data_IF_921713792741
#
_entry.id   IF_921713792741
#
_cell.length_a   1.000
_cell.length_b   1.000
_cell.length_c   1.000
_cell.angle_alpha   90.00
_cell.angle_beta   90.00
_cell.angle_gamma   90.00
#
_symmetry.space_group_name_H-M   'P 1'
#
loop_
_entity.id
_entity.type
_entity.pdbx_description
1 polymer ?
#
# COMPACT_ATOMS: atom_id res chain seq x y z
N UNK A 1 19.54 -35.99 -10.96
CA UNK A 1 18.50 -34.79 -11.00
C UNK A 1 18.51 -33.57 -11.87
N UNK A 2 19.43 -33.88 -12.78
CA UNK A 2 19.71 -32.76 -14.19
C UNK A 2 19.05 -33.61 -15.64
N UNK A 3 19.18 -34.52 -15.62
CA UNK A 3 18.14 -35.43 -17.00
C UNK A 3 16.83 -35.07 -16.99
N UNK A 4 15.90 -35.26 -15.75
CA UNK A 4 14.59 -35.30 -15.82
C UNK A 4 14.37 -33.86 -15.90
N UNK A 5 15.11 -32.63 -15.93
CA UNK A 5 14.67 -31.27 -15.86
C UNK A 5 14.98 -31.39 -17.52
N UNK A 6 15.82 -31.98 -18.40
CA UNK A 6 16.09 -31.68 -19.58
C UNK A 6 14.60 -31.87 -20.39
N UNK A 7 13.96 -32.39 -19.79
CA UNK A 7 12.34 -33.16 -20.84
C UNK A 7 11.55 -32.31 -20.90
N UNK A 8 11.61 -31.54 -19.91
CA UNK A 8 10.42 -30.74 -19.48
C UNK A 8 10.33 -29.52 -21.06
N UNK A 9 9.19 -29.72 -21.83
CA UNK A 9 8.93 -28.41 -22.74
C UNK A 9 8.61 -26.69 -22.17
N UNK A 10 9.49 -25.48 -22.69
CA UNK A 10 9.75 -24.59 -21.92
C UNK A 10 7.72 -24.27 -22.66
N UNK A 11 7.26 -23.27 -21.91
CA UNK A 11 5.97 -22.91 -21.65
C UNK A 11 5.56 -21.70 -23.02
N UNK A 12 4.77 -22.72 -24.29
CA UNK A 12 4.48 -21.65 -25.48
C UNK A 12 3.63 -22.11 -26.23
N UNK A 13 2.99 -20.85 -26.89
CA UNK A 13 1.82 -21.40 -27.47
C UNK A 13 1.86 -20.60 -28.90
N UNK A 14 2.52 -21.20 -29.94
CA UNK A 14 3.21 -20.71 -31.26
C UNK A 14 1.87 -20.22 -31.82
N UNK A 15 0.69 -20.77 -31.56
CA UNK A 15 -0.84 -20.89 -32.65
C UNK A 15 -1.27 -19.50 -31.89
N UNK A 16 -1.11 -19.16 -30.92
CA UNK A 16 -1.67 -18.18 -30.20
C UNK A 16 -0.90 -16.71 -31.12
N UNK A 17 0.56 -17.20 -30.36
CA UNK A 17 1.50 -15.67 -30.85
C UNK A 17 1.26 -15.53 -32.82
N UNK A 18 0.76 -16.30 -33.07
CA UNK A 18 1.01 -16.58 -34.79
C UNK A 18 -1.01 -16.11 -35.02
N UNK A 19 -1.28 -16.25 -34.59
CA UNK A 19 -3.29 -15.84 -34.38
C UNK A 19 -2.82 -14.25 -33.73
N UNK A 20 -2.60 -13.90 -32.99
CA UNK A 20 -2.30 -12.53 -32.60
C UNK A 20 -1.71 -11.87 -33.50
N UNK A 21 -0.56 -12.01 -33.81
CA UNK A 21 -0.07 -11.21 -35.23
C UNK A 21 -0.51 -11.08 -36.44
N UNK A 22 -1.09 -12.08 -37.33
CA UNK A 22 -2.29 -12.27 -38.11
C UNK A 22 -3.18 -11.32 -37.94
N UNK A 23 -3.87 -11.68 -36.82
CA UNK A 23 -5.12 -10.19 -36.71
C UNK A 23 -4.51 -9.11 -36.59
N UNK A 24 -3.51 -8.48 -36.23
CA UNK A 24 -2.93 -7.18 -36.18
C UNK A 24 -2.63 -6.69 -37.83
N UNK A 25 -2.26 -8.04 -38.63
CA UNK A 25 -2.19 -7.58 -39.98
C UNK A 25 -3.30 -7.53 -40.65
N UNK A 26 -4.40 -8.33 -40.33
CA UNK A 26 -5.76 -7.81 -41.19
C UNK A 26 -6.39 -6.67 -40.74
N UNK A 27 -6.54 -6.61 -39.12
CA UNK A 27 -7.45 -5.79 -38.86
C UNK A 27 -6.99 -4.31 -38.06
N UNK A 28 -6.14 -3.27 -38.25
CA UNK A 28 -5.36 -2.45 -37.61
C UNK A 28 -5.92 -1.77 -36.51
N UNK A 29 -7.20 -1.71 -36.11
CA UNK A 29 -8.28 -1.44 -35.00
C UNK A 29 -7.73 -2.14 -33.95
N UNK A 30 -7.52 -3.49 -33.82
CA UNK A 30 -6.66 -4.35 -33.18
C UNK A 30 -5.71 -4.26 -32.08
N UNK A 31 -4.76 -3.48 -33.02
CA UNK A 31 -3.27 -3.54 -32.72
C UNK A 31 -3.36 -2.23 -31.21
N UNK A 32 -4.12 -1.49 -30.77
CA UNK A 32 -4.01 -0.65 -29.75
C UNK A 32 -4.36 -1.92 -28.76
N UNK A 33 -5.25 -2.33 -28.60
CA UNK A 33 -5.74 -3.77 -27.77
C UNK A 33 -4.54 -4.33 -27.50
N UNK A 34 -3.70 -4.89 -28.67
CA UNK A 34 -2.27 -5.57 -28.19
C UNK A 34 -1.47 -5.23 -27.74
N UNK A 35 -1.41 -4.25 -28.30
CA UNK A 35 0.08 -3.38 -27.85
C UNK A 35 -0.12 -2.96 -26.28
N UNK A 36 -1.43 -2.42 -25.55
CA UNK A 36 -1.77 -2.89 -24.09
C UNK A 36 -1.87 -3.96 -23.81
N UNK A 37 -1.58 -5.03 -23.95
CA UNK A 37 -1.57 -6.27 -23.31
C UNK A 37 -0.23 -7.34 -23.37
N UNK A 38 0.22 -7.09 -24.52
CA UNK A 38 2.16 -7.50 -24.74
C UNK A 38 2.61 -6.74 -25.19
N UNK A 39 3.86 -7.34 -24.59
CA UNK A 39 5.45 -6.88 -24.85
C UNK A 39 6.34 -7.77 -25.91
N UNK A 40 6.89 -7.52 -26.48
CA UNK A 40 7.69 -7.90 -27.79
C UNK A 40 8.77 -9.63 -26.69
N UNK A 41 8.57 -9.15 -25.41
CA UNK A 41 9.45 -10.30 -24.36
C UNK A 41 8.68 -11.35 -24.61
N UNK A 42 6.93 -11.50 -24.67
CA UNK A 42 6.38 -11.88 -24.56
C UNK A 42 6.31 -13.18 -25.18
N UNK A 43 6.74 -12.87 -27.02
CA UNK A 43 6.69 -14.06 -27.78
C UNK A 43 8.10 -14.95 -27.76
N UNK A 44 7.82 -16.54 -27.83
CA UNK A 44 8.14 -16.86 -27.51
C UNK A 44 9.48 -17.23 -28.63
N UNK A 45 8.89 -17.73 -29.82
CA UNK A 45 10.02 -17.59 -31.40
C UNK A 45 10.03 -15.93 -31.74
N UNK A 46 11.57 -16.19 -31.89
CA UNK A 46 12.48 -15.06 -32.17
C UNK A 46 11.76 -14.21 -33.59
N UNK A 47 11.41 -15.29 -34.74
CA UNK A 47 10.37 -14.48 -35.75
C UNK A 47 9.47 -13.33 -35.17
N UNK A 48 8.61 -14.30 -34.37
CA UNK A 48 7.04 -13.73 -34.34
C UNK A 48 7.79 -12.05 -32.87
N UNK A 49 8.61 -12.19 -32.07
CA UNK A 49 9.03 -11.15 -31.89
C UNK A 49 9.22 -10.00 -32.57
N UNK A 50 10.39 -10.61 -33.95
CA UNK A 50 10.95 -9.84 -34.34
C UNK A 50 9.44 -8.88 -35.58
N UNK A 51 8.51 -9.50 -35.53
CA UNK A 51 7.12 -8.94 -36.14
C UNK A 51 6.37 -8.13 -35.63
N UNK A 52 5.88 -8.28 -34.07
CA UNK A 52 5.71 -7.72 -33.19
C UNK A 52 6.29 -6.38 -32.80
N UNK A 53 7.74 -6.16 -32.74
CA UNK A 53 8.59 -5.22 -32.47
C UNK A 53 8.48 -4.27 -33.73
N UNK A 54 8.24 -4.58 -34.75
CA UNK A 54 8.48 -3.93 -36.26
C UNK A 54 6.74 -3.48 -36.01
N UNK A 55 5.68 -4.06 -36.09
CA UNK A 55 4.37 -3.64 -36.02
C UNK A 55 4.29 -2.61 -34.47
N UNK A 56 4.90 -2.94 -33.36
CA UNK A 56 4.75 -1.90 -32.15
C UNK A 56 5.38 -0.49 -32.37
N UNK A 57 6.59 -0.76 -33.50
CA UNK A 57 7.17 0.49 -33.97
C UNK A 57 6.71 1.47 -34.50
N UNK A 58 6.31 0.85 -35.40
CA UNK A 58 4.83 1.18 -36.89
C UNK A 58 3.68 2.30 -35.94
N UNK A 59 3.28 1.35 -34.86
CA UNK A 59 1.81 2.05 -33.94
C UNK A 59 2.42 3.13 -33.29
N UNK A 60 3.60 3.16 -32.76
CA UNK A 60 4.48 4.33 -32.04
C UNK A 60 4.61 5.55 -32.96
N UNK A 61 5.07 5.56 -34.24
CA UNK A 61 4.90 6.61 -35.07
C UNK A 61 4.05 6.91 -35.93
N UNK A 62 2.71 6.07 -35.32
CA UNK A 62 1.52 6.57 -36.05
C UNK A 62 1.53 6.18 -38.32
N UNK A 63 2.40 5.29 -38.12
CA UNK A 63 2.35 4.78 -39.32
C UNK A 63 1.58 3.65 -39.68
N UNK A 64 1.52 3.23 -40.98
CA UNK A 64 -0.06 2.17 -41.37
C UNK A 64 0.32 1.73 -41.08
N UNK A 65 -0.60 0.27 -40.71
CA UNK A 65 0.02 -0.82 -40.58
C UNK A 65 -0.89 -2.13 -41.44
N UNK A 66 -0.34 -2.82 -42.28
CA UNK A 66 -0.74 -3.23 -43.29
C UNK A 66 0.64 -4.92 -43.45
N UNK A 67 0.45 -5.95 -44.04
CA UNK A 67 1.36 -6.72 -44.71
C UNK A 67 2.31 -6.54 -45.44
N UNK A 68 1.95 -5.25 -46.33
CA UNK A 68 3.32 -4.41 -47.85
C UNK A 68 3.94 -3.87 -46.64
N UNK A 69 3.20 -2.89 -45.44
CA UNK A 69 4.16 -1.79 -44.92
C UNK A 69 4.70 -2.19 -43.81
N UNK A 70 4.62 -3.51 -43.16
CA UNK A 70 5.46 -3.86 -42.10
C UNK A 70 6.81 -5.05 -42.81
N UNK A 71 6.46 -5.61 -43.76
CA UNK A 71 7.45 -5.99 -44.83
C UNK A 71 8.93 -5.00 -45.51
N UNK A 72 7.67 -4.22 -45.56
CA UNK A 72 9.31 -3.01 -45.83
C UNK A 72 9.63 -2.13 -44.68
N UNK A 73 8.61 -2.00 -43.73
CA UNK A 73 9.34 -1.76 -42.53
C UNK A 73 10.71 -2.82 -41.68
N UNK A 74 10.44 -4.04 -41.69
CA UNK A 74 11.50 -5.10 -41.57
C UNK A 74 12.38 -4.86 -42.23
N UNK A 75 12.52 -4.95 -44.01
CA UNK A 75 13.94 -4.30 -44.45
C UNK A 75 14.57 -3.61 -43.60
N UNK A 76 13.91 -2.72 -43.43
CA UNK A 76 14.29 -0.86 -43.42
C UNK A 76 15.29 -1.67 -41.72
N UNK A 77 14.92 -2.26 -40.95
CA UNK A 77 15.44 -2.50 -39.71
C UNK A 77 16.33 -3.77 -39.81
N UNK A 78 16.78 -4.20 -40.96
CA UNK A 78 17.12 -5.26 -41.46
C UNK A 78 17.16 -6.51 -40.54
N UNK A 79 15.78 -7.07 -40.23
CA UNK A 79 15.27 -8.05 -39.91
C UNK A 79 14.17 -8.96 -40.69
N UNK A 80 14.74 -8.71 -42.25
CA UNK A 80 13.95 -9.42 -43.67
C UNK A 80 14.90 -10.36 -43.68
N UNK A 81 14.61 -11.18 -44.41
CA UNK A 81 14.99 -12.51 -44.92
C UNK A 81 13.99 -12.55 -46.38
N UNK A 82 14.15 -12.36 -47.86
CA UNK A 82 13.23 -12.13 -48.76
C UNK A 82 13.00 -13.37 -49.12
N UNK A 83 12.81 -14.38 -48.73
CA UNK A 83 12.07 -15.84 -48.99
C UNK A 83 11.49 -15.91 -47.89
N UNK A 84 12.24 -16.06 -46.29
CA UNK A 84 11.12 -16.79 -45.43
C UNK A 84 10.25 -15.63 -44.91
N UNK A 85 10.11 -14.53 -44.67
CA UNK A 85 9.42 -13.24 -44.29
C UNK A 85 8.35 -13.13 -44.65
N UNK A 86 8.76 -12.97 -45.98
CA UNK A 86 7.31 -12.99 -47.46
C UNK A 86 6.42 -14.60 -46.82
N UNK A 87 6.73 -15.51 -46.90
CA UNK A 87 5.89 -16.74 -46.91
C UNK A 87 5.42 -17.06 -45.70
N UNK A 88 6.46 -16.44 -43.96
CA UNK A 88 5.60 -16.56 -43.24
C UNK A 88 4.92 -15.54 -42.80
N UNK A 89 4.76 -14.33 -43.21
CA UNK A 89 3.74 -13.31 -43.23
C UNK A 89 2.57 -13.70 -44.04
N UNK A 90 2.30 -14.44 -45.30
CA UNK A 90 1.85 -14.88 -45.93
C UNK A 90 0.60 -16.28 -45.49
N UNK A 91 1.71 -16.97 -44.86
CA UNK A 91 0.64 -18.17 -43.38
C UNK A 91 0.45 -17.25 -42.54
N UNK A 92 0.74 -16.53 -41.67
CA UNK A 92 -0.13 -15.61 -40.84
C UNK A 92 -1.30 -15.28 -41.06
N UNK A 93 -1.98 -14.79 -42.17
CA UNK A 93 -2.88 -14.06 -42.84
C UNK A 93 -3.90 -15.39 -43.26
N UNK A 94 -2.91 -16.74 -43.75
CA UNK A 94 -4.02 -17.38 -44.11
C UNK A 94 -4.69 -18.25 -42.83
N UNK A 95 -3.61 -18.59 -41.70
CA UNK A 95 -4.19 -19.15 -40.20
C UNK A 95 -4.92 -18.25 -39.55
N UNK A 96 -5.47 -16.94 -39.30
CA UNK A 96 -5.84 -16.11 -39.05
C UNK A 96 -7.06 -15.22 -40.09
N UNK A 97 -8.29 -16.09 -39.69
CA UNK A 97 -9.35 -15.86 -40.74
C UNK A 97 -10.40 -14.21 -40.40
N UNK A 98 -9.93 -14.22 -38.96
CA UNK A 98 -10.28 -12.58 -38.26
C UNK A 98 -9.87 -12.68 -36.76
N UNK A 99 -9.72 -11.10 -36.62
CA UNK A 99 -9.47 -10.32 -35.51
C UNK A 99 -10.46 -10.27 -34.05
N UNK A 100 -11.35 -11.35 -34.37
CA UNK A 100 -12.45 -11.05 -33.28
C UNK A 100 -11.96 -11.44 -32.00
N UNK A 101 -10.93 -12.14 -31.73
CA UNK A 101 -10.93 -13.49 -30.43
C UNK A 101 -9.07 -12.77 -30.02
N UNK A 102 -8.77 -11.65 -30.54
CA UNK A 102 -7.22 -11.66 -30.42
C UNK A 102 -7.26 -11.01 -28.91
N UNK A 103 -7.99 -10.34 -28.39
CA UNK A 103 -7.65 -10.56 -26.55
C UNK A 103 -7.32 -11.55 -26.12
N UNK A 104 -8.69 -12.66 -26.75
CA UNK A 104 -8.07 -14.36 -25.75
C UNK A 104 -6.84 -15.13 -26.37
N UNK A 105 -6.35 -14.82 -27.52
CA UNK A 105 -4.76 -15.11 -27.89
C UNK A 105 -3.75 -14.46 -26.96
N UNK A 106 -4.11 -12.76 -27.07
CA UNK A 106 -3.29 -11.76 -26.14
C UNK A 106 -3.43 -12.95 -24.52
N UNK A 107 -3.76 -13.20 -24.01
CA UNK A 107 -4.29 -13.53 -22.64
C UNK A 107 -3.44 -14.74 -22.37
N UNK A 108 -3.49 -15.73 -23.77
CA UNK A 108 -2.82 -17.05 -23.87
C UNK A 108 -1.26 -17.17 -23.77
N UNK A 109 -1.02 -16.19 -24.81
CA UNK A 109 0.38 -15.67 -25.29
C UNK A 109 1.33 -15.20 -23.41
N UNK A 110 0.28 -13.81 -23.11
CA UNK A 110 1.26 -13.87 -21.67
C UNK A 110 0.79 -14.35 -20.57
N UNK A 111 0.04 -15.57 -20.76
CA UNK A 111 0.10 -16.43 -19.70
C UNK A 111 1.43 -17.20 -19.91
N UNK A 112 1.81 -18.14 -20.83
CA UNK A 112 2.80 -18.94 -21.40
C UNK A 112 4.23 -18.04 -21.01
N UNK A 113 4.12 -16.62 -21.01
CA UNK A 113 5.44 -15.48 -21.12
C UNK A 113 5.54 -15.52 -19.64
N UNK A 114 4.57 -15.50 -18.80
CA UNK A 114 4.45 -15.55 -17.48
C UNK A 114 5.11 -16.78 -16.55
N UNK A 115 4.92 -17.53 -17.51
CA UNK A 115 5.53 -18.91 -16.74
C UNK A 115 6.65 -19.18 -16.99
N UNK A 116 7.18 -18.77 -18.42
CA UNK A 116 8.59 -18.80 -18.71
C UNK A 116 9.08 -18.30 -17.84
N UNK A 117 8.94 -16.70 -17.28
CA UNK A 117 9.56 -15.44 -15.99
C UNK A 117 9.68 -16.03 -14.69
N UNK A 118 8.64 -16.94 -14.32
CA UNK A 118 8.62 -17.75 -12.96
C UNK A 118 9.56 -18.62 -13.28
N UNK A 119 9.46 -19.84 -14.55
CA UNK A 119 10.73 -20.89 -14.54
C UNK A 119 12.02 -19.93 -14.15
N UNK A 120 12.60 -18.65 -15.44
CA UNK A 120 13.54 -18.65 -14.99
C UNK A 120 13.82 -18.00 -14.02
N UNK A 121 13.06 -17.02 -12.77
CA UNK A 121 12.91 -16.63 -11.48
C UNK A 121 13.63 -17.86 -10.67
N UNK A 122 12.89 -19.20 -10.91
CA UNK A 122 12.83 -20.49 -9.49
C UNK A 122 14.80 -20.54 -10.13
N UNK A 123 14.95 -20.88 -11.43
CA UNK A 123 16.21 -20.95 -11.79
C UNK A 123 17.25 -20.51 -11.10
N UNK A 124 17.40 -18.69 -11.29
CA UNK A 124 18.00 -17.67 -10.69
C UNK A 124 17.81 -17.91 -8.85
N UNK A 125 16.63 -18.45 -8.40
CA UNK A 125 17.03 -18.61 -7.09
C UNK A 125 17.44 -19.28 -6.52
N UNK A 126 17.36 -20.51 -7.50
CA UNK A 126 18.31 -22.02 -6.92
C UNK A 126 19.40 -21.99 -7.15
N UNK A 127 20.63 -21.20 -8.32
CA UNK A 127 21.67 -20.59 -8.08
C UNK A 127 22.35 -19.91 -7.40
N UNK A 128 21.42 -19.03 -6.55
CA UNK A 128 21.68 -17.85 -6.09
C UNK A 128 21.92 -19.23 -4.49
N UNK A 129 21.31 -19.97 -4.11
CA UNK A 129 21.16 -20.79 -2.99
C UNK A 129 22.46 -21.48 -2.83
N UNK A 130 22.68 -22.35 -4.33
CA UNK A 130 23.63 -22.70 -4.04
C UNK A 130 25.15 -22.24 -4.57
N UNK A 131 25.16 -21.30 -5.02
CA UNK A 131 26.61 -20.23 -5.09
C UNK A 131 26.77 -19.67 -3.18
N UNK A 132 25.50 -19.55 -2.29
CA UNK A 132 26.10 -19.69 -1.33
C UNK A 132 26.23 -17.57 -0.70
N UNK A 133 26.05 -17.58 -1.58
CA UNK A 133 26.67 -15.67 -1.61
C UNK A 133 25.44 -14.81 -0.57
N UNK A 134 25.44 -14.55 0.30
CA UNK A 134 24.59 -13.93 1.26
C UNK A 134 24.43 -14.85 2.43
N UNK A 135 23.03 -13.81 3.28
CA UNK A 135 22.48 -14.88 4.73
C UNK A 135 21.24 -15.40 3.94
N UNK A 136 20.46 -16.60 4.76
CA UNK A 136 19.42 -17.07 4.45
C UNK A 136 18.41 -16.05 4.56
N UNK A 137 18.18 -14.89 5.08
CA UNK A 137 17.47 -13.79 4.98
C UNK A 137 17.70 -12.99 3.72
N UNK A 138 18.58 -12.74 3.57
CA UNK A 138 18.93 -11.35 2.06
C UNK A 138 18.56 -12.61 1.07
N UNK A 139 18.66 -13.89 1.52
CA UNK A 139 18.23 -14.90 -0.08
C UNK A 139 17.02 -14.69 0.00
N UNK A 140 16.13 -15.03 0.82
CA UNK A 140 14.81 -14.64 1.22
C UNK A 140 13.60 -13.36 0.50
N UNK A 141 14.57 -12.67 0.99
CA UNK A 141 14.39 -11.13 0.63
C UNK A 141 14.23 -10.92 -1.17
N UNK A 142 15.75 -11.32 -1.56
CA UNK A 142 16.08 -10.93 -3.01
C UNK A 142 14.46 -12.47 -3.77
N UNK A 143 14.64 -12.88 -3.34
CA UNK A 143 13.35 -14.12 -4.23
C UNK A 143 12.02 -13.69 -4.40
N UNK A 144 11.71 -13.04 -3.05
CA UNK A 144 10.43 -12.63 -2.88
C UNK A 144 9.94 -11.35 -3.83
N UNK A 145 11.50 -10.56 -3.72
CA UNK A 145 11.66 -9.38 -4.83
C UNK A 145 11.31 -10.19 -6.15
N UNK A 146 11.79 -10.92 -6.83
CA UNK A 146 11.57 -11.34 -7.69
C UNK A 146 10.59 -11.89 -8.38
N UNK A 147 9.63 -12.78 -7.46
CA UNK A 147 8.71 -13.35 -7.83
C UNK A 147 7.26 -12.22 -8.05
N UNK A 148 7.81 -11.38 -6.83
CA UNK A 148 6.51 -10.31 -6.43
C UNK A 148 6.50 -9.05 -8.15
N UNK A 149 7.64 -8.83 -8.52
CA UNK A 149 8.32 -8.03 -9.96
C UNK A 149 7.60 -9.34 -10.72
N UNK A 150 7.31 -10.53 -11.01
CA UNK A 150 6.39 -10.73 -11.77
C UNK A 150 5.35 -11.35 -12.12
N UNK A 151 4.73 -10.49 -10.56
CA UNK A 151 3.17 -10.68 -10.46
C UNK A 151 2.72 -9.17 -11.07
N UNK A 152 3.69 -8.27 -10.90
CA UNK A 152 3.31 -6.83 -11.20
C UNK A 152 4.17 -6.39 -12.71
N UNK A 153 4.65 -7.96 -13.38
CA UNK A 153 4.87 -7.30 -14.51
C UNK A 153 3.71 -7.33 -15.33
N UNK A 154 3.44 -6.13 -16.43
CA UNK A 154 2.36 -5.47 -17.11
C UNK A 154 1.04 -5.17 -16.13
N UNK A 155 0.94 -4.68 -14.90
CA UNK A 155 0.03 -3.70 -14.68
C UNK A 155 1.01 -2.44 -14.83
N UNK A 156 1.37 -2.15 -15.71
CA UNK A 156 2.13 -1.08 -15.95
C UNK A 156 0.94 -0.12 -16.25
N UNK A 157 1.26 0.82 -14.90
CA UNK A 157 -0.03 2.08 -14.73
C UNK A 157 0.26 2.62 -15.63
N UNK A 158 -0.33 2.02 -17.16
CA UNK A 158 0.08 3.16 -18.06
C UNK A 158 -1.42 4.27 -18.30
N UNK A 159 -0.90 5.28 -18.78
CA UNK A 159 -1.16 6.50 -18.77
C UNK A 159 -3.14 5.85 -19.41
N UNK A 160 -4.26 5.99 -17.93
CA UNK A 160 -5.24 5.34 -18.54
C UNK A 160 -6.15 6.87 -18.90
N UNK A 161 -7.18 6.38 -20.17
CA UNK A 161 -7.82 7.78 -20.83
C UNK A 161 -9.10 7.72 -19.65
N UNK A 162 -8.87 9.21 -19.31
CA UNK A 162 -9.63 9.65 -18.16
C UNK A 162 -11.46 9.28 -18.34
N UNK A 163 -12.01 8.73 -19.87
CA UNK A 163 -13.01 8.36 -19.71
C UNK A 163 -13.11 6.42 -19.00
N UNK A 164 -11.84 6.47 -19.05
CA UNK A 164 -11.95 4.89 -18.36
C UNK A 164 -12.44 5.41 -16.68
N UNK A 165 -11.09 6.25 -16.40
CA UNK A 165 -11.10 6.80 -14.82
C UNK A 165 -12.73 7.52 -14.14
N UNK A 166 -13.02 7.81 -14.93
CA UNK A 166 -14.67 8.86 -14.52
C UNK A 166 -15.77 7.44 -14.13
N UNK A 167 -15.89 6.32 -15.27
CA UNK A 167 -16.50 5.08 -15.00
C UNK A 167 -16.33 4.80 -13.03
N UNK A 168 -15.31 4.49 -12.61
CA UNK A 168 -14.68 4.29 -11.76
C UNK A 168 -14.89 5.21 -10.47
N UNK A 169 -15.00 6.54 -11.11
CA UNK A 169 -15.52 7.73 -10.25
C UNK A 169 -16.73 7.45 -9.74
N UNK A 170 -17.45 7.35 -11.29
CA UNK A 170 -19.34 7.55 -11.32
C UNK A 170 -19.66 6.57 -9.82
N UNK A 171 -19.10 5.07 -10.30
CA UNK A 171 -19.16 3.98 -9.17
C UNK A 171 -19.17 4.33 -8.01
N UNK A 172 -17.82 4.96 -7.71
CA UNK A 172 -17.27 5.52 -6.23
C UNK A 172 -18.86 6.82 -5.73
N UNK A 173 -19.12 7.21 -6.22
CA UNK A 173 -19.73 8.74 -5.95
C UNK A 173 -21.50 8.13 -5.71
N UNK A 174 -21.91 6.98 -6.39
CA UNK A 174 -23.40 6.24 -6.23
C UNK A 174 -22.96 5.43 -5.07
N UNK A 175 -21.67 4.49 -4.53
CA UNK A 175 -21.36 3.92 -3.43
C UNK A 175 -21.49 4.59 -2.48
N UNK A 176 -20.94 6.32 -2.21
CA UNK A 176 -21.32 7.12 -1.29
C UNK A 176 -22.96 7.54 -1.21
N UNK A 177 -23.18 8.11 -2.35
CA UNK A 177 -24.58 8.37 -1.96
C UNK A 177 -25.64 7.23 -2.06
N UNK A 178 -25.21 6.20 -1.95
CA UNK A 178 -26.31 4.89 -0.98
C UNK A 178 -25.99 5.13 0.23
N UNK A 179 -25.04 4.88 0.41
CA UNK A 179 -23.81 5.04 1.84
C UNK A 179 -24.75 5.77 2.67
N UNK A 180 -25.11 6.82 2.77
CA UNK A 180 -26.10 7.57 3.41
C UNK A 180 -24.31 8.42 4.13
N UNK A 181 -23.60 8.20 4.49
CA UNK A 181 -22.08 8.17 5.07
C UNK A 181 -21.50 10.11 4.71
N UNK A 182 -21.79 11.05 5.65
CA UNK A 182 -21.35 12.19 4.97
C UNK A 182 -19.97 12.36 5.26
N UNK A 183 -19.02 11.05 5.48
CA UNK A 183 -17.27 10.98 5.42
C UNK A 183 -17.07 9.96 4.56
N UNK A 184 -16.29 10.22 3.45
CA UNK A 184 -15.78 9.58 2.25
C UNK A 184 -14.96 8.04 2.37
N UNK A 185 -13.92 8.15 3.62
CA UNK A 185 -12.91 7.58 4.39
C UNK A 185 -13.36 6.63 5.21
N UNK A 186 -12.87 6.13 5.97
CA UNK A 186 -13.23 5.03 7.43
C UNK A 186 -12.91 6.12 8.30
N UNK A 187 -14.14 5.99 9.14
CA UNK A 187 -14.29 6.93 10.26
C UNK A 187 -13.27 6.63 11.48
N UNK A 188 -12.63 7.87 11.73
CA UNK A 188 -11.75 7.65 12.78
C UNK A 188 -12.83 7.31 14.43
N UNK A 189 -13.72 7.47 14.70
CA UNK A 189 -14.91 6.86 15.67
C UNK A 189 -14.41 8.16 16.72
N UNK A 190 -14.03 9.70 16.10
CA UNK A 190 -13.69 11.22 16.69
C UNK A 190 -14.90 11.72 15.08
N UNK A 191 -16.19 11.97 15.94
CA UNK A 191 -17.25 12.62 14.98
C UNK A 191 -16.39 14.17 13.91
N UNK A 192 -16.26 14.76 16.00
CA UNK A 192 -15.30 16.54 15.00
C UNK A 192 -13.72 15.92 14.32
N UNK A 193 -13.55 15.45 14.42
CA UNK A 193 -11.86 14.71 13.84
C UNK A 193 -12.66 14.52 12.17
N UNK A 194 -13.28 13.60 12.59
CA UNK A 194 -13.52 12.65 10.57
C UNK A 194 -14.50 14.23 9.69
N UNK A 195 -15.38 14.90 9.95
CA UNK A 195 -15.50 16.53 9.73
C UNK A 195 -14.56 17.25 9.09
N UNK A 196 -13.55 17.39 10.01
CA UNK A 196 -12.04 17.51 9.59
C UNK A 196 -11.11 17.26 8.76
N UNK A 197 -10.77 15.98 8.53
CA UNK A 197 -10.30 15.38 7.56
C UNK A 197 -10.93 14.60 6.74
N UNK A 198 -12.70 14.68 6.68
CA UNK A 198 -12.93 13.51 5.96
C UNK A 198 -12.61 12.30 6.26
N UNK A 199 -12.28 11.69 7.07
CA UNK A 199 -11.99 10.44 7.27
C UNK A 199 -10.72 9.72 6.63
N UNK A 200 -10.05 8.92 7.26
CA UNK A 200 -9.13 7.94 7.05
C UNK A 200 -9.37 7.23 5.29
N UNK A 201 -8.73 8.09 4.48
CA UNK A 201 -8.58 7.84 2.77
C UNK A 201 -8.32 6.77 2.48
N UNK A 202 -8.41 5.63 1.26
CA UNK A 202 -7.45 4.98 0.96
C UNK A 202 -6.49 5.45 0.03
N UNK A 203 -5.08 4.52 0.58
CA UNK A 203 -3.77 5.41 0.03
C UNK A 203 -3.06 6.50 0.41
N UNK A 204 -3.70 6.87 1.82
CA UNK A 204 -3.10 8.21 2.89
C UNK A 204 -2.39 7.53 3.66
N UNK A 205 -0.87 8.57 3.32
CA UNK A 205 -0.28 8.09 4.50
C UNK A 205 -0.55 9.47 5.78
N UNK A 206 -0.95 8.87 7.07
CA UNK A 206 -1.14 9.96 8.33
C UNK A 206 -0.41 9.84 8.98
N UNK A 207 -0.05 11.22 9.18
CA UNK A 207 1.01 11.32 10.67
C UNK A 207 0.69 11.99 11.63
N UNK A 208 0.47 11.11 13.32
CA UNK A 208 -0.23 11.70 14.13
C UNK A 208 1.28 11.95 15.30
N UNK A 209 1.60 12.61 15.22
CA UNK A 209 3.07 13.06 16.22
C UNK A 209 2.47 13.97 17.51
N UNK A 210 3.02 14.16 18.64
CA UNK A 210 3.01 14.25 20.04
C UNK A 210 4.45 13.86 21.11
N UNK A 211 4.44 14.89 21.74
CA UNK A 211 5.23 14.81 23.02
C UNK A 211 4.90 13.52 23.91
N UNK A 212 6.13 12.74 24.04
CA UNK A 212 5.64 11.64 25.16
C UNK A 212 4.30 11.92 26.52
N UNK A 213 3.76 10.96 26.17
CA UNK A 213 2.45 11.38 27.68
C UNK A 213 1.61 12.14 27.21
N UNK A 214 1.40 12.45 25.79
CA UNK A 214 0.28 12.87 25.17
C UNK A 214 -0.43 12.70 25.13
N UNK A 215 -0.80 11.04 24.52
CA UNK A 215 -1.84 9.94 24.37
C UNK A 215 -2.15 9.57 23.03
N UNK A 216 -0.77 9.41 22.59
CA UNK A 216 -0.60 9.25 20.79
C UNK A 216 -1.06 7.68 20.44
N UNK A 217 -0.47 6.89 21.15
CA UNK A 217 -0.72 5.66 21.06
C UNK A 217 -2.11 5.54 21.51
N UNK A 218 -2.81 5.97 22.40
CA UNK A 218 -4.40 5.86 22.73
C UNK A 218 -5.22 6.22 21.56
N UNK A 219 -4.77 7.29 20.93
CA UNK A 219 -5.52 7.83 19.88
C UNK A 219 -5.52 6.99 18.60
N UNK A 220 -4.86 6.03 19.15
CA UNK A 220 -4.22 5.10 17.39
C UNK A 220 -4.96 4.08 17.47
N UNK A 221 -5.14 3.39 19.20
CA UNK A 221 -5.70 2.30 19.72
C UNK A 221 -7.42 2.52 19.53
N UNK A 222 -7.77 3.81 19.47
CA UNK A 222 -9.22 4.10 19.16
C UNK A 222 -9.57 4.13 18.46
N UNK A 223 -8.53 4.64 17.16
CA UNK A 223 -8.85 4.22 15.65
C UNK A 223 -9.05 3.03 15.54
N UNK A 224 -8.17 2.16 15.92
CA UNK A 224 -8.09 0.69 15.52
C UNK A 224 -9.25 0.23 15.84
N UNK A 225 -9.69 0.04 17.23
CA UNK A 225 -10.93 -0.29 17.68
C UNK A 225 -12.05 0.08 16.99
N UNK A 226 -12.46 1.34 16.84
CA UNK A 226 -13.09 1.77 15.54
C UNK A 226 -13.01 0.77 14.20
N UNK A 227 -12.35 0.95 13.78
CA UNK A 227 -12.15 0.46 12.24
C UNK A 227 -12.51 -1.01 12.19
N UNK A 228 -12.07 -1.70 13.39
CA UNK A 228 -12.25 -3.36 13.53
C UNK A 228 -13.63 -3.25 13.46
N UNK A 229 -14.09 -2.72 14.99
CA UNK A 229 -15.40 -2.99 14.88
C UNK A 229 -16.66 -2.44 13.99
N UNK A 230 -16.58 -0.84 13.55
CA UNK A 230 -17.24 -0.57 12.97
C UNK A 230 -17.50 -1.34 11.36
N UNK A 231 -16.22 -1.25 10.76
CA UNK A 231 -15.91 -1.68 9.42
C UNK A 231 -16.14 -2.95 8.73
N UNK A 232 -15.96 -3.71 9.85
CA UNK A 232 -14.91 -5.22 9.70
C UNK A 232 -14.08 -5.67 9.52
N UNK A 233 -13.05 -4.62 9.14
CA UNK A 233 -12.04 -4.67 8.68
C UNK A 233 -10.76 -5.08 9.42
N UNK A 234 -9.87 -5.83 8.78
CA UNK A 234 -8.59 -6.48 9.02
C UNK A 234 -7.48 -4.83 9.62
N UNK A 235 -7.30 -4.90 10.93
CA UNK A 235 -6.60 -3.50 11.81
C UNK A 235 -4.97 -4.50 11.44
N UNK A 236 -3.96 -3.73 11.07
CA UNK A 236 -2.47 -4.05 11.21
C UNK A 236 -1.57 -3.25 12.05
N UNK A 237 -1.34 -3.58 13.10
CA UNK A 237 -0.83 -2.52 13.99
C UNK A 237 0.87 -3.31 14.39
N UNK A 238 1.47 -2.77 14.04
CA UNK A 238 3.14 -2.59 14.04
C UNK A 238 3.39 -1.46 15.39
N UNK A 239 3.76 -2.32 16.47
CA UNK A 239 4.47 -1.83 17.37
C UNK A 239 6.49 -1.93 17.44
N UNK A 240 6.57 -1.09 17.59
CA UNK A 240 8.44 -1.01 18.04
C UNK A 240 8.49 -0.64 19.22
N UNK A 241 7.64 0.21 20.29
CA UNK A 241 7.84 0.63 21.24
C UNK A 241 7.02 -0.34 22.18
N UNK A 242 5.80 -0.76 22.25
CA UNK A 242 5.35 -1.62 23.33
C UNK A 242 5.40 -3.25 23.21
N UNK A 243 5.13 -4.03 23.85
CA UNK A 243 4.74 -5.29 23.64
C UNK A 243 3.31 -5.83 23.06
N UNK A 244 2.64 -7.26 22.93
CA UNK A 244 1.41 -7.43 22.17
C UNK A 244 0.84 -7.23 23.67
N UNK A 245 1.02 -7.80 25.03
CA UNK A 245 0.09 -7.37 26.18
C UNK A 245 -0.09 -6.53 26.86
N UNK A 246 1.07 -5.55 26.42
CA UNK A 246 0.90 -3.97 26.49
C UNK A 246 -0.27 -3.36 25.98
N UNK A 247 -0.10 -3.47 24.09
CA UNK A 247 -1.22 -3.01 23.84
C UNK A 247 -2.74 -4.05 23.77
N UNK A 248 -2.87 -5.15 23.95
CA UNK A 248 -4.23 -5.71 24.53
C UNK A 248 -4.80 -5.37 25.68
N UNK A 249 -3.83 -4.80 26.59
CA UNK A 249 -4.03 -4.39 27.82
C UNK A 249 -5.12 -3.14 28.12
N UNK A 250 -4.07 -2.43 26.86
CA UNK A 250 -4.53 -0.72 26.79
C UNK A 250 -5.70 -1.10 26.00
N UNK A 251 -5.97 -1.89 25.41
CA UNK A 251 -7.65 -2.37 24.32
C UNK A 251 -8.50 -2.89 25.41
N UNK A 252 -8.35 -3.74 26.34
CA UNK A 252 -9.20 -4.28 27.09
C UNK A 252 -9.88 -3.27 28.36
N UNK A 253 -8.62 -2.16 28.63
CA UNK A 253 -9.18 -1.41 29.42
C UNK A 253 -9.93 -0.02 28.59
N UNK A 254 -9.86 0.42 27.42
CA UNK A 254 -10.74 1.14 26.18
C UNK A 254 -12.02 0.69 26.29
N UNK A 255 -11.91 -0.97 26.06
CA UNK A 255 -13.18 -1.45 25.84
C UNK A 255 -14.05 -1.73 27.26
N UNK A 256 -13.78 -1.75 28.27
CA UNK A 256 -14.51 -2.49 29.32
C UNK A 256 -14.63 -0.93 30.16
N UNK A 257 -13.74 -0.71 30.10
CA UNK A 257 -14.05 1.16 30.94
C UNK A 257 -13.10 0.53 32.50
N UNK A 258 -12.54 -0.66 32.60
CA UNK A 258 -11.90 -1.33 33.31
C UNK A 258 -10.23 -0.42 33.95
N UNK A 259 -10.15 0.25 34.92
CA UNK A 259 -8.94 1.37 34.82
C UNK A 259 -7.68 0.53 34.74
N UNK A 260 -6.96 0.90 33.72
CA UNK A 260 -5.73 0.53 33.37
C UNK A 260 -4.71 0.30 34.43
N UNK A 261 -4.76 1.46 35.60
CA UNK A 261 -3.31 0.67 36.62
C UNK A 261 -4.41 -0.77 37.05
N UNK A 262 -5.98 -0.98 37.58
CA UNK A 262 -6.03 -2.38 38.19
C UNK A 262 -6.08 -3.13 37.50
N UNK A 263 -6.05 -3.05 35.84
CA UNK A 263 -5.04 -4.02 35.23
C UNK A 263 -4.11 -4.31 35.49
N UNK A 264 -2.86 -3.23 35.43
CA UNK A 264 -1.66 -3.57 35.41
C UNK A 264 -1.13 -4.52 36.71
N UNK A 265 -1.80 -3.93 37.88
CA UNK A 265 -1.68 -4.69 39.17
C UNK A 265 -2.39 -5.37 39.81
N UNK A 266 -3.33 -6.15 39.14
CA UNK A 266 -4.16 -7.00 39.69
C UNK A 266 -5.15 -7.08 40.52
N UNK A 267 -5.54 -5.76 40.48
CA UNK A 267 -6.46 -5.48 41.68
C UNK A 267 -7.21 -5.21 41.27
N UNK A 268 -8.51 -5.98 40.79
CA UNK A 268 -9.85 -6.33 40.40
C UNK A 268 -10.85 -7.01 40.91
N UNK A 269 -12.13 -5.91 40.95
CA UNK A 269 -13.39 -6.28 41.81
C UNK A 269 -13.93 -7.30 41.34
N UNK A 270 -15.15 -8.15 41.64
CA UNK A 270 -15.72 -9.33 40.89
C UNK A 270 -16.79 -8.61 39.62
N UNK A 271 -17.13 -7.24 40.11
CA UNK A 271 -17.91 -6.04 38.28
C UNK A 271 -16.60 -6.20 37.29
N UNK A 272 -15.15 -5.74 38.02
CA UNK A 272 -14.34 -5.85 36.71
C UNK A 272 -14.07 -6.86 35.53
N UNK A 273 -14.00 -8.01 36.55
CA UNK A 273 -14.10 -9.22 35.45
C UNK A 273 -15.54 -9.45 34.92
N UNK A 274 -16.57 -9.15 34.88
CA UNK A 274 -17.63 -9.26 34.28
C UNK A 274 -17.44 -8.39 33.11
N UNK A 275 -17.08 -6.83 33.21
CA UNK A 275 -16.66 -5.77 32.35
C UNK A 275 -15.66 -6.46 31.13
N UNK A 276 -15.17 -6.99 32.20
CA UNK A 276 -13.51 -7.42 31.30
C UNK A 276 -13.93 -8.71 30.42
N UNK A 277 -14.50 -9.83 30.87
CA UNK A 277 -15.48 -11.01 29.71
C UNK A 277 -16.25 -10.48 29.05
N UNK A 278 -16.47 -9.34 29.27
CA UNK A 278 -17.73 -8.94 27.86
C UNK A 278 -16.59 -8.70 26.93
N UNK A 279 -15.74 -7.40 27.08
CA UNK A 279 -14.93 -7.04 26.42
C UNK A 279 -13.83 -7.98 25.51
N UNK A 280 -13.58 -8.56 26.55
CA UNK A 280 -12.41 -9.99 25.75
C UNK A 280 -13.51 -10.27 24.83
N UNK A 281 -14.99 -11.04 24.92
CA UNK A 281 -15.39 -11.53 23.71
C UNK A 281 -15.81 -10.66 22.43
N UNK A 282 -15.72 -9.19 22.82
CA UNK A 282 -16.07 -8.48 21.92
C UNK A 282 -14.81 -8.41 20.62
N UNK A 283 -13.69 -8.13 21.54
CA UNK A 283 -12.16 -7.34 21.00
C UNK A 283 -12.28 -9.38 20.42
N UNK A 284 -12.65 -10.14 20.86
CA UNK A 284 -11.80 -11.29 20.17
C UNK A 284 -12.72 -11.74 18.55
N UNK A 285 -13.73 -10.75 18.67
CA UNK A 285 -14.65 -10.73 17.07
C UNK A 285 -13.84 -10.18 16.61
N UNK A 286 -13.31 -8.80 16.68
CA UNK A 286 -12.68 -8.22 15.52
C UNK A 286 -11.09 -8.99 14.92
N UNK A 287 -10.87 -8.15 13.66
CA UNK A 287 -9.93 -9.11 13.44
C UNK A 287 -8.78 -7.91 13.39
N UNK A 288 -7.86 -7.15 14.69
CA UNK A 288 -6.88 -6.94 15.22
C UNK A 288 -5.76 -7.95 15.11
N UNK A 289 -4.52 -7.34 14.16
CA UNK A 289 -3.33 -8.30 14.28
C UNK A 289 -2.27 -7.68 14.38
N UNK A 290 -1.76 -8.14 15.54
CA UNK A 290 -0.54 -7.20 16.32
C UNK A 290 1.15 -7.94 15.96
N UNK A 291 1.51 -6.89 15.86
CA UNK A 291 3.16 -7.49 15.66
C UNK A 291 4.20 -6.37 16.04
N UNK A 292 4.72 -7.00 17.62
CA UNK A 292 5.69 -5.97 18.29
C UNK A 292 7.31 -6.67 17.78
N UNK A 293 7.91 -6.84 16.72
CA UNK A 293 9.05 -7.12 16.27
C UNK A 293 9.80 -5.28 16.30
N UNK A 294 10.77 -5.00 17.11
CA UNK A 294 11.22 -3.81 17.00
C UNK A 294 12.03 -3.46 15.85
N UNK A 295 12.29 -4.50 15.32
CA UNK A 295 13.80 -4.01 14.22
C UNK A 295 13.23 -4.16 12.62
N UNK A 296 11.54 -4.21 12.70
CA UNK A 296 10.79 -4.67 11.43
C UNK A 296 10.98 -3.21 10.23
N UNK A 297 11.21 -4.06 9.28
CA UNK A 297 11.48 -2.85 7.98
C UNK A 297 10.20 -2.97 7.20
N UNK A 298 9.52 -1.46 6.35
CA UNK A 298 9.00 -1.17 5.30
C UNK A 298 8.54 -2.07 4.65
N UNK A 299 9.83 -2.91 4.31
CA UNK A 299 9.43 -4.27 3.06
C UNK A 299 8.93 -5.09 3.81
N UNK A 300 9.50 -5.77 4.71
CA UNK A 300 8.85 -6.31 5.90
C UNK A 300 7.14 -6.31 5.98
N UNK A 301 6.84 -4.97 6.63
CA UNK A 301 5.38 -4.46 6.94
C UNK A 301 4.95 -5.38 5.82
N UNK A 302 5.05 -4.15 4.37
CA UNK A 302 4.19 -5.24 3.14
C UNK A 302 3.87 -6.26 2.76
N UNK A 303 5.14 -6.76 2.69
CA UNK A 303 5.04 -7.84 2.89
C UNK A 303 4.03 -8.88 3.81
N UNK A 304 3.81 -8.94 5.27
CA UNK A 304 2.77 -9.13 6.48
C UNK A 304 1.86 -8.83 5.86
N UNK A 305 1.35 -7.13 5.47
CA UNK A 305 0.05 -6.54 4.90
C UNK A 305 -0.79 -7.34 3.71
N UNK A 306 0.46 -7.48 2.72
CA UNK A 306 0.00 -8.55 1.64
C UNK A 306 -0.57 -9.39 1.77
N UNK A 307 -0.49 -10.38 2.79
CA UNK A 307 -1.29 -11.65 3.30
C UNK A 307 -2.07 -11.47 3.88
N UNK A 308 -2.72 -10.36 4.60
CA UNK A 308 -4.02 -10.20 5.02
C UNK A 308 -4.97 -10.08 3.89
N UNK A 309 -5.94 -10.79 4.26
CA UNK A 309 -7.49 -10.78 3.25
C UNK A 309 -7.99 -9.40 4.38
N UNK A 310 -8.92 -8.80 3.40
CA UNK A 310 -9.97 -7.74 4.06
C UNK A 310 -9.18 -6.49 4.47
N UNK A 311 -8.00 -6.26 4.58
CA UNK A 311 -7.03 -5.06 5.21
C UNK A 311 -7.68 -3.69 4.79
N UNK A 312 -8.25 -3.02 6.15
CA UNK A 312 -8.74 -1.53 5.94
C UNK A 312 -7.84 -0.53 6.88
N UNK A 313 -6.56 -0.87 7.02
CA UNK A 313 -5.97 0.40 8.10
C UNK A 313 -4.31 -0.49 8.55
N UNK A 314 -3.35 0.37 7.98
CA UNK A 314 -2.24 0.24 9.20
C UNK A 314 -1.55 0.70 9.82
N UNK A 315 -1.16 0.58 10.88
CA UNK A 315 -0.73 1.38 12.10
C UNK A 315 0.82 1.14 12.35
N UNK A 316 1.79 2.30 12.55
CA UNK A 316 2.98 1.92 13.25
C UNK A 316 3.02 2.75 14.16
N UNK A 317 3.78 2.59 15.45
CA UNK A 317 4.07 3.33 16.52
C UNK A 317 5.38 2.55 17.05
N UNK A 318 6.46 3.41 16.87
CA UNK A 318 6.70 4.39 15.90
C UNK A 318 7.67 5.21 14.78
N UNK A 319 7.55 5.71 14.13
CA UNK A 319 8.58 5.54 12.67
C UNK A 319 10.10 6.22 13.31
N UNK A 320 10.70 6.45 14.12
CA UNK A 320 11.90 6.57 14.58
C UNK A 320 12.75 5.50 15.36
N UNK A 321 11.86 4.40 15.46
CA UNK A 321 12.44 3.09 16.20
C UNK A 321 12.58 2.33 14.86
N UNK A 322 12.18 3.00 13.51
CA UNK A 322 12.41 1.78 12.18
C UNK A 322 13.79 2.08 11.83
N UNK A 323 13.96 1.32 11.45
CA UNK A 323 15.52 0.48 10.67
C UNK A 323 15.43 0.50 9.02
N UNK A 324 16.80 1.22 8.64
CA UNK A 324 16.29 0.75 7.25
C UNK A 324 16.46 0.01 6.82
N UNK A 325 16.56 -0.41 5.53
CA UNK A 325 16.26 -1.42 4.38
C UNK A 325 18.16 -2.12 4.42
N UNK A 326 19.39 -1.11 4.91
CA UNK A 326 20.00 -1.50 4.09
C UNK A 326 21.45 -1.24 5.69
N UNK A 327 21.60 -2.29 6.53
CA UNK A 327 22.82 -2.31 7.19
C UNK A 327 23.84 -2.37 6.12
N UNK A 328 24.89 -0.88 6.35
CA UNK A 328 26.16 -1.10 5.77
C UNK A 328 26.35 0.67 5.23
N UNK A 329 26.06 1.47 5.73
CA UNK A 329 27.09 2.73 5.88
C UNK A 329 26.89 3.69 7.30
N UNK A 330 27.80 3.50 8.03
CA UNK A 330 27.95 3.81 9.43
C UNK A 330 28.34 5.56 8.74
N UNK A 331 26.87 6.33 9.08
CA UNK A 331 27.81 7.51 8.79
C UNK A 331 26.22 8.38 7.70
N UNK A 332 25.41 7.39 7.32
CA UNK A 332 23.95 8.30 6.77
C UNK A 332 23.11 9.38 7.76
N UNK A 333 23.25 10.07 7.49
CA UNK A 333 22.31 11.11 8.24
C UNK A 333 20.87 10.57 8.30
N UNK A 334 20.45 10.69 10.03
CA UNK A 334 19.07 10.23 10.40
C UNK A 334 18.19 10.59 9.65
N UNK A 335 18.31 12.18 8.88
CA UNK A 335 17.02 13.11 8.04
C UNK A 335 17.00 11.78 6.94
N UNK A 336 18.35 11.42 6.21
CA UNK A 336 18.12 10.61 4.97
C UNK A 336 17.58 9.01 5.47
N UNK A 337 17.67 8.54 6.51
CA UNK A 337 17.07 7.35 7.06
C UNK A 337 15.90 7.67 6.92
N UNK A 338 15.23 8.92 7.67
CA UNK A 338 13.84 8.99 7.69
C UNK A 338 12.97 9.41 6.66
N UNK A 339 13.80 10.07 5.46
CA UNK A 339 13.21 10.13 4.16
C UNK A 339 12.95 9.02 3.51
N UNK A 340 13.50 8.17 3.23
CA UNK A 340 13.34 6.95 2.66
C UNK A 340 12.64 6.15 3.60
N UNK A 341 12.49 6.23 4.64
CA UNK A 341 11.54 5.63 5.58
C UNK A 341 10.03 5.84 5.12
N UNK A 342 10.12 7.40 4.94
CA UNK A 342 8.81 8.46 4.73
C UNK A 342 8.34 7.59 3.30
N UNK A 343 8.96 7.80 2.19
CA UNK A 343 8.62 7.59 0.66
C UNK A 343 8.35 6.43 0.95
N UNK A 344 9.44 5.30 1.84
CA UNK A 344 8.90 4.05 1.47
C UNK A 344 7.44 3.46 1.69
N UNK A 345 6.64 4.13 3.39
CA UNK A 345 5.31 4.19 3.98
C UNK A 345 4.21 4.93 2.78
N UNK A 346 4.51 5.80 2.29
CA UNK A 346 4.02 6.44 1.29
C UNK A 346 3.64 5.65 -0.09
N UNK A 347 4.52 4.86 -0.97
CA UNK A 347 3.87 3.93 -1.53
C UNK A 347 3.76 3.28 -1.35
N UNK A 348 3.82 2.24 -0.05
CA UNK A 348 3.13 0.85 0.78
C UNK A 348 1.52 1.06 0.68
N UNK A 349 1.57 2.71 1.09
CA UNK A 349 -0.12 2.64 1.20
C UNK A 349 -0.95 3.20 -0.07
N UNK A 350 -0.16 3.44 -1.05
CA UNK A 350 -0.56 3.49 -2.27
C UNK A 350 -1.10 1.77 -2.76
N UNK A 351 0.45 0.99 -2.77
CA UNK A 351 0.52 -0.53 -3.05
C UNK A 351 -0.96 -1.14 -2.64
N UNK A 352 -1.36 -1.13 -1.08
CA UNK A 352 -1.63 -1.73 -0.23
C UNK A 352 -3.07 -1.08 -0.30
N UNK A 353 -3.53 0.17 -0.89
CA UNK A 353 -4.78 1.10 -1.61
C UNK A 353 -5.66 0.97 0.18
N UNK A 354 -4.52 1.61 1.00
CA UNK A 354 -5.13 1.59 2.65
C UNK A 354 -4.84 2.66 2.84
N UNK A 355 -5.53 3.49 4.07
CA UNK A 355 -5.07 4.48 4.99
C UNK A 355 -3.60 3.74 5.93
N UNK A 356 -2.53 4.57 5.72
CA UNK A 356 -1.33 4.20 6.53
C UNK A 356 -1.37 5.04 8.03
N UNK A 357 -1.28 4.85 9.20
CA UNK A 357 -1.25 5.90 10.38
C UNK A 357 0.31 5.54 10.93
N UNK A 358 0.67 6.52 10.56
CA UNK A 358 2.73 6.54 11.44
C UNK A 358 2.73 7.67 12.03
N UNK A 359 2.83 7.43 13.64
CA UNK A 359 3.05 7.85 14.77
C UNK A 359 4.48 8.04 14.42
N UNK A 360 4.41 9.58 15.41
CA UNK A 360 6.09 10.41 15.33
C UNK A 360 6.06 10.82 16.45
N UNK A 361 7.49 10.92 17.22
CA UNK A 361 7.41 11.73 18.59
C UNK A 361 8.32 12.92 18.08
N UNK A 362 7.74 14.05 18.87
CA UNK A 362 8.08 15.36 18.48
C UNK A 362 9.49 16.04 19.47
N UNK A 363 10.27 16.73 18.90
CA UNK A 363 11.38 17.13 19.36
C UNK A 363 11.32 17.87 20.74
N UNK A 364 11.86 18.47 21.72
CA UNK A 364 11.79 19.06 23.12
C UNK A 364 11.85 20.72 22.23
N UNK A 365 12.07 20.87 21.43
CA UNK A 365 12.36 22.56 20.50
C UNK A 365 10.77 23.57 21.13
N UNK A 366 9.61 21.92 20.95
CA UNK A 366 8.64 23.22 21.14
C UNK A 366 8.81 23.80 22.95
N UNK A 367 9.23 22.58 23.69
CA UNK A 367 9.14 22.94 25.21
C UNK A 367 9.81 24.25 25.34
N UNK A 368 10.61 25.07 24.60
CA UNK A 368 11.21 26.25 25.01
C UNK A 368 10.19 27.54 24.55
N UNK A 369 9.07 27.57 23.72
CA UNK A 369 8.34 28.53 23.64
C UNK A 369 7.67 28.22 24.21
N UNK A 370 7.01 30.11 24.83
CA UNK A 370 5.66 30.66 25.18
C UNK A 370 4.55 29.65 25.13
N UNK A 371 4.14 29.53 23.79
CA UNK A 371 3.03 28.65 23.19
C UNK A 371 4.10 27.59 23.00
N UNK A 372 3.50 26.44 23.84
CA UNK A 372 4.19 25.11 23.52
C UNK A 372 3.32 24.27 22.94
N UNK A 373 2.31 24.85 21.89
CA UNK A 373 1.38 23.92 20.73
C UNK A 373 2.12 23.11 19.95
N UNK A 374 2.36 22.13 19.26
CA UNK A 374 3.26 22.02 18.03
C UNK A 374 2.61 22.36 16.74
N UNK A 375 4.14 23.12 15.97
CA UNK A 375 3.73 23.18 14.68
C UNK A 375 4.66 22.48 13.65
N UNK A 376 4.05 22.76 11.88
CA UNK A 376 5.42 21.58 11.04
C UNK A 376 6.69 21.51 11.66
N UNK A 377 7.37 22.68 11.64
CA UNK A 377 8.82 22.79 12.12
C UNK A 377 9.44 21.98 13.31
N UNK A 378 8.56 21.55 14.13
CA UNK A 378 9.14 20.70 15.19
C UNK A 378 9.00 19.06 14.89
N UNK A 379 8.52 19.16 13.51
CA UNK A 379 9.19 17.67 12.96
C UNK A 379 10.37 17.89 12.39
N UNK A 380 11.24 18.21 13.29
CA UNK A 380 12.92 18.65 12.49
C UNK A 380 13.70 17.64 11.79
N UNK A 381 13.74 16.14 12.36
CA UNK A 381 14.47 15.49 11.66
C UNK A 381 13.32 14.69 10.74
N UNK A 382 12.22 15.03 10.27
CA UNK A 382 11.25 14.34 9.65
C UNK A 382 10.60 15.45 8.57
N UNK A 383 11.53 16.54 7.94
CA UNK A 383 10.73 17.30 7.37
C UNK A 383 10.47 17.07 5.91
N UNK A 384 11.05 15.89 5.68
CA UNK A 384 10.60 14.53 4.19
C UNK A 384 8.97 14.32 4.80
N UNK A 385 8.75 13.87 5.87
CA UNK A 385 7.19 13.42 6.47
C UNK A 385 6.74 14.22 5.96
N UNK A 386 6.77 15.54 6.10
CA UNK A 386 5.98 16.57 6.51
C UNK A 386 5.57 16.50 4.65
N UNK A 387 6.05 16.58 3.51
CA UNK A 387 6.09 16.84 2.56
C UNK A 387 5.34 15.36 1.93
N UNK A 388 5.91 14.18 2.68
CA UNK A 388 5.37 12.54 2.09
C UNK A 388 3.87 12.14 2.44
N UNK A 389 3.56 12.96 3.55
CA UNK A 389 2.22 12.63 4.39
C UNK A 389 1.14 13.42 3.76
N UNK A 390 -0.09 12.87 3.24
CA UNK A 390 -1.11 13.73 2.87
C UNK A 390 -2.14 14.61 4.22
N UNK A 391 -1.87 13.79 5.16
CA UNK A 391 -2.42 14.69 6.64
C UNK A 391 -1.61 14.28 7.91
N UNK A 392 -1.18 15.41 8.45
CA UNK A 392 -0.44 15.44 9.59
C UNK A 392 -1.55 16.20 10.91
N UNK A 393 -1.21 15.43 12.02
CA UNK A 393 -1.87 15.51 13.13
C UNK A 393 -1.41 15.54 14.25
N UNK A 394 -1.02 16.77 14.87
CA UNK A 394 -0.81 17.25 16.54
C UNK A 394 -1.56 17.01 17.45
N UNK A 395 -0.83 15.95 18.65
CA UNK A 395 -1.51 16.02 20.27
C UNK A 395 -0.83 16.81 20.54
N UNK A 396 -1.69 17.89 21.77
CA UNK A 396 -1.46 18.42 22.46
C UNK A 396 -2.76 18.66 23.73
N UNK A 397 -2.06 18.57 25.05
CA UNK A 397 -2.72 18.96 26.46
C UNK A 397 -1.72 20.07 27.19
N UNK A 398 -2.68 21.03 27.31
CA UNK A 398 -2.43 22.14 27.80
C UNK A 398 -2.02 21.65 29.82
N UNK A 399 -3.13 20.87 30.14
CA UNK A 399 -2.88 20.32 31.53
C UNK A 399 -1.94 20.08 31.73
N UNK A 400 -0.99 19.11 30.62
CA UNK A 400 0.41 18.20 30.76
C UNK A 400 1.50 19.50 30.97
N UNK A 401 1.44 20.58 31.07
CA UNK A 401 2.07 21.90 31.12
C UNK A 401 1.77 22.70 32.44
N UNK A 402 0.61 23.04 32.72
CA UNK A 402 -0.06 23.86 32.76
C UNK A 402 -1.17 23.28 33.71
N UNK A 403 -1.14 22.75 34.76
CA UNK A 403 -1.66 22.29 36.15
C UNK A 403 -3.23 23.34 36.72
N UNK A 404 -3.03 24.19 36.52
CA UNK A 404 -3.92 25.40 36.79
C UNK A 404 -5.08 26.06 35.43
N UNK A 405 -4.98 25.30 34.19
CA UNK A 405 -5.76 25.42 33.09
C UNK A 405 -7.18 24.77 33.57
N UNK A 406 -8.00 25.51 32.65
CA UNK A 406 -9.49 25.58 32.62
C UNK A 406 -9.84 24.07 32.12
N UNK A 407 -9.40 23.84 30.70
CA UNK A 407 -9.16 22.80 29.93
C UNK A 407 -8.50 21.41 30.34
N UNK A 408 -9.31 20.62 31.94
CA UNK A 408 -8.59 19.77 32.08
C UNK A 408 -9.39 18.50 31.86
N UNK A 409 -8.69 17.56 31.24
CA UNK A 409 -8.81 16.48 30.79
C UNK A 409 -9.32 16.82 28.75
N UNK A 410 -8.91 18.25 28.42
CA UNK A 410 -9.24 18.17 27.32
C UNK A 410 -7.39 18.04 26.24
N UNK A 411 -7.85 17.37 25.00
CA UNK A 411 -6.99 17.21 24.22
C UNK A 411 -7.11 17.77 22.86
N UNK A 412 -6.34 18.67 22.52
CA UNK A 412 -6.25 19.13 21.15
C UNK A 412 -5.73 18.75 19.98
N UNK A 413 -6.39 17.79 19.21
CA UNK A 413 -5.62 17.45 18.24
C UNK A 413 -5.67 18.32 17.06
N UNK A 414 -4.37 19.17 16.77
CA UNK A 414 -4.20 20.00 15.80
C UNK A 414 -3.66 19.36 14.44
N UNK A 415 -4.85 19.71 13.27
CA UNK A 415 -4.87 19.25 11.92
C UNK A 415 -3.85 20.65 11.22
N UNK A 416 -2.31 20.04 11.18
CA UNK A 416 -1.59 20.89 10.87
C UNK A 416 -1.48 20.84 8.83
N UNK A 417 -1.66 19.45 8.94
CA UNK A 417 -1.69 19.82 7.14
C UNK A 417 -2.64 18.51 6.90
N UNK A 418 -3.38 18.71 5.89
CA UNK A 418 -4.53 17.52 5.64
C UNK A 418 -4.88 18.01 3.97
N UNK A 419 -4.39 17.29 2.90
CA UNK A 419 -4.54 17.55 1.47
C UNK A 419 -6.04 17.29 1.17
N UNK A 420 -7.22 16.74 1.87
CA UNK A 420 -8.40 16.54 1.33
C UNK A 420 -9.17 17.55 2.11
N UNK A 421 -8.95 18.10 3.10
CA UNK A 421 -10.03 19.55 3.61
C UNK A 421 -8.95 20.30 4.30
N UNK A 422 -9.75 21.10 5.08
CA UNK A 422 -9.25 22.26 6.12
C UNK A 422 -8.17 22.05 7.37
N UNK A 423 -7.55 22.68 7.66
CA UNK A 423 -6.43 22.82 8.64
C UNK A 423 -7.21 23.09 9.94
N UNK A 424 -7.11 22.91 11.29
CA UNK A 424 -7.14 23.58 12.27
C UNK A 424 -7.43 22.70 13.60
N UNK A 425 -8.16 23.37 14.17
CA UNK A 425 -8.28 22.26 15.78
C UNK A 425 -9.67 21.77 16.28
N UNK A 426 -9.66 20.60 16.51
CA UNK A 426 -10.54 19.81 17.43
C UNK A 426 -9.98 19.07 18.60
N UNK A 427 -10.70 20.02 19.54
CA UNK A 427 -10.66 19.37 21.47
C UNK A 427 -11.37 17.95 21.22
N UNK A 428 -11.09 16.88 22.04
CA UNK A 428 -11.01 16.12 22.44
C UNK A 428 -11.38 15.71 23.78
N UNK A 429 -12.43 15.31 24.14
CA UNK A 429 -12.55 14.73 25.93
C UNK A 429 -11.50 13.38 26.01
N UNK A 430 -10.29 14.18 27.01
CA UNK A 430 -9.05 12.69 27.49
C UNK A 430 -9.35 11.99 28.58
N UNK A 431 -9.62 10.56 28.62
CA UNK A 431 -9.90 10.40 30.29
C UNK A 431 -8.81 8.87 30.21
N UNK A 432 -7.85 9.45 31.10
CA UNK A 432 -6.28 8.92 31.06
C UNK A 432 -6.42 7.93 31.86
N UNK A 433 -7.56 7.55 32.34
CA UNK A 433 -7.75 6.07 33.30
C UNK A 433 -8.25 5.00 31.84
N UNK A 434 -8.65 5.50 31.45
CA UNK A 434 -9.12 4.07 30.29
C UNK A 434 -8.47 4.62 28.94
N UNK A 435 -7.45 5.15 28.43
CA UNK A 435 -6.74 5.38 27.61
C UNK A 435 -7.92 5.73 26.55
N UNK A 436 -9.11 6.57 26.70
CA UNK A 436 -9.59 7.07 25.58
C UNK A 436 -9.84 8.72 25.48
N UNK A 437 -9.99 8.73 23.64
CA UNK A 437 -10.26 9.64 23.42
C UNK A 437 -12.11 9.78 22.88
N UNK A 438 -12.81 10.71 23.28
CA UNK A 438 -14.26 10.89 22.68
C UNK A 438 -14.39 12.49 22.28
N UNK A 439 -15.55 12.32 21.48
CA UNK A 439 -15.62 13.77 21.11
C UNK A 439 -16.51 14.79 22.37
N UNK A 440 -16.14 16.15 22.18
CA UNK A 440 -16.92 16.70 23.59
C UNK A 440 -18.33 16.58 23.50
N UNK A 441 -18.92 16.66 24.85
CA UNK A 441 -20.31 16.86 24.88
C UNK A 441 -20.41 18.34 24.60
N UNK A 442 -20.72 18.93 23.53
CA UNK A 442 -21.65 20.23 23.63
C UNK A 442 -22.70 20.38 24.48
N UNK A 443 -22.87 21.00 25.41
CA UNK A 443 -24.33 21.00 26.35
C UNK A 443 -24.71 22.33 25.28
N UNK A 444 -25.49 21.96 24.55
CA UNK A 444 -26.54 22.85 24.04
C UNK A 444 -26.92 23.75 25.39
N UNK A 445 -25.99 24.93 25.49
CA UNK A 445 -27.32 25.80 26.30
C UNK A 445 -27.99 26.14 25.55
N UNK A 446 -29.58 25.70 26.20
CA UNK A 446 -30.84 26.51 25.29
C UNK A 446 -30.81 28.04 25.78
#
# INVERSE_FOLDING_TARGET
>A
MDEELRQRQVPQALEAEQSVLGSMLIDERCVPDVVGMLQPDDFYLRQNREIYETIYTMFNFSEKIDPVTVLNKMKERGVYDEQRSYDYIAQLLKITPTAANVKQYCTIVHDKSLLRALATASSEITEMVYDGVGTAQEMLEVSEKKIYSLRRGNTGDSLQHIGKVMINVYDRLEELAASGSDIPGLSTGLHDLDRKINGLNKTDLILIAARPGMGKTAIALNICLNVAKTYEKTVAFFSLEMSREQLVTRLLSTESFVENQKLTTGHLEDEDWGKLSIASSALSQTDIRVDDNPAITVAEINAKCRRLDNLGLVLIDYLQLMTAAAPGKSGDNRVTVVSDISRALKIMAKELNVPVICLSQLSRANESRTDKRPMLSDLRESGAIEQDADSVMFLYRDEYYNPNTQDKNIAECIVAKNRHGETGTVKLQWRPQFFTFSDLEWKHEG
#
